data_IF_141106911714
#
_entry.id   IF_141106911714
#
_cell.length_a   1.000
_cell.length_b   1.000
_cell.length_c   1.000
_cell.angle_alpha   90.00
_cell.angle_beta   90.00
_cell.angle_gamma   90.00
#
_symmetry.space_group_name_H-M   'P 1'
#
loop_
_entity.id
_entity.type
_entity.pdbx_description
1 polymer ?
#
# COMPACT_ATOMS: atom_id res chain seq x y z
N UNK A 1 -49.75 -13.71 12.66
CA UNK A 1 -48.40 -13.66 11.76
C UNK A 1 -46.93 -13.48 12.73
N UNK A 2 -46.58 -14.43 12.57
CA UNK A 2 -45.22 -14.50 13.40
C UNK A 2 -44.51 -12.68 13.36
N UNK A 3 -43.52 -12.85 14.72
CA UNK A 3 -42.79 -11.50 14.70
C UNK A 3 -41.93 -11.38 13.79
N UNK A 4 -41.53 -10.42 12.85
CA UNK A 4 -40.22 -10.36 11.93
C UNK A 4 -38.98 -9.78 12.71
N UNK A 5 -39.26 -9.82 13.99
CA UNK A 5 -37.97 -9.32 15.15
C UNK A 5 -37.27 -10.37 15.66
N UNK A 6 -37.80 -11.35 15.79
CA UNK A 6 -37.48 -13.15 16.40
C UNK A 6 -36.12 -13.61 16.11
N UNK A 7 -36.06 -13.03 14.68
CA UNK A 7 -34.46 -13.36 14.16
C UNK A 7 -33.06 -12.37 15.03
N UNK A 8 -33.70 -10.84 15.64
CA UNK A 8 -32.59 -10.26 16.45
C UNK A 8 -32.63 -10.47 17.58
N UNK A 9 -33.68 -11.21 18.32
CA UNK A 9 -33.45 -11.76 20.04
C UNK A 9 -32.64 -13.10 20.23
N UNK A 10 -31.78 -13.65 19.44
CA UNK A 10 -30.41 -14.63 18.99
C UNK A 10 -29.09 -13.34 19.30
N UNK A 11 -29.56 -12.56 18.92
CA UNK A 11 -28.49 -11.30 18.37
C UNK A 11 -27.85 -10.82 19.27
N UNK A 12 -28.80 -10.40 19.83
CA UNK A 12 -29.04 -9.57 21.25
C UNK A 12 -28.56 -10.35 22.58
N UNK A 13 -29.15 -11.57 22.61
CA UNK A 13 -28.55 -12.80 23.21
C UNK A 13 -27.36 -13.09 23.48
N UNK A 14 -26.85 -13.36 22.51
CA UNK A 14 -25.13 -13.48 22.27
C UNK A 14 -24.43 -12.32 22.91
N UNK A 15 -24.68 -11.44 22.21
CA UNK A 15 -23.98 -10.14 22.86
C UNK A 15 -24.27 -9.97 23.90
N UNK A 16 -25.40 -9.96 24.97
CA UNK A 16 -25.23 -10.44 26.14
C UNK A 16 -24.16 -11.58 26.78
N UNK A 17 -24.54 -12.43 26.45
CA UNK A 17 -23.34 -13.80 26.87
C UNK A 17 -21.59 -13.71 26.12
N UNK A 18 -21.50 -12.41 25.50
CA UNK A 18 -20.05 -12.71 25.12
C UNK A 18 -19.80 -11.32 26.10
N UNK A 19 -20.36 -10.25 26.46
CA UNK A 19 -19.37 -9.71 27.13
C UNK A 19 -18.26 -10.28 28.28
N UNK A 20 -17.07 -10.52 27.58
CA UNK A 20 -16.35 -10.48 28.77
C UNK A 20 -15.86 -9.60 29.65
N UNK A 21 -15.96 -10.31 30.65
CA UNK A 21 -16.39 -9.55 32.28
C UNK A 21 -15.08 -9.85 32.65
N UNK A 22 -14.21 -9.29 32.64
CA UNK A 22 -12.99 -9.13 33.62
C UNK A 22 -13.45 -9.41 35.35
N UNK A 23 -12.52 -10.10 35.85
CA UNK A 23 -12.93 -10.18 37.30
C UNK A 23 -13.22 -9.03 38.09
N UNK A 24 -12.47 -8.26 37.57
CA UNK A 24 -12.31 -6.34 38.12
C UNK A 24 -13.38 -6.18 37.77
N UNK A 25 -14.61 -6.24 36.90
CA UNK A 25 -15.54 -5.37 36.28
C UNK A 25 -16.92 -5.23 37.34
N UNK A 26 -17.79 -4.54 37.57
CA UNK A 26 -18.21 -4.36 39.09
C UNK A 26 -19.37 -3.31 38.49
N UNK A 27 -20.83 -3.76 39.11
CA UNK A 27 -21.77 -2.46 38.43
C UNK A 27 -22.09 -1.26 39.36
N UNK A 28 -22.12 0.03 38.75
CA UNK A 28 -22.77 1.34 39.20
C UNK A 28 -23.72 0.73 40.26
N UNK A 29 -24.02 2.16 40.70
CA UNK A 29 -25.77 2.67 41.17
C UNK A 29 -26.64 2.03 40.39
N UNK A 30 -26.57 2.35 38.69
CA UNK A 30 -27.67 2.49 37.72
C UNK A 30 -28.01 0.52 37.97
N UNK A 31 -26.88 -0.28 38.12
CA UNK A 31 -26.83 -1.71 37.94
C UNK A 31 -26.45 -1.94 36.70
N UNK A 32 -25.12 -0.64 36.01
CA UNK A 32 -24.76 -0.86 34.51
C UNK A 32 -23.20 -1.36 34.89
N UNK A 33 -22.54 -2.11 33.94
CA UNK A 33 -21.35 -2.55 33.87
C UNK A 33 -20.26 -1.72 34.10
N UNK A 34 -19.36 -1.53 35.00
CA UNK A 34 -18.46 -0.48 34.77
C UNK A 34 -16.85 -1.52 34.68
N UNK A 35 -16.15 -0.60 33.82
CA UNK A 35 -14.73 -1.62 33.40
C UNK A 35 -14.01 -1.68 34.80
N UNK A 36 -12.76 -2.07 35.75
CA UNK A 36 -12.47 -2.54 37.03
C UNK A 36 -11.11 -1.62 36.20
N UNK A 37 -10.41 -1.51 35.27
CA UNK A 37 -9.07 -1.17 34.87
C UNK A 37 -9.23 0.98 34.80
N UNK A 38 -9.85 1.44 33.73
CA UNK A 38 -10.55 2.37 33.89
C UNK A 38 -11.69 3.08 33.85
N UNK A 39 -12.42 2.65 35.18
CA UNK A 39 -13.61 3.09 35.91
C UNK A 39 -14.62 3.49 34.96
N UNK A 40 -14.70 3.30 33.28
CA UNK A 40 -15.64 3.88 32.56
C UNK A 40 -16.82 2.93 32.20
N UNK A 41 -18.29 2.93 31.78
CA UNK A 41 -19.40 2.15 31.76
C UNK A 41 -18.78 1.38 30.77
N UNK A 42 -19.29 -0.10 30.64
CA UNK A 42 -19.19 -1.21 29.58
C UNK A 42 -20.60 -1.43 29.04
N UNK A 43 -21.66 -0.50 29.53
CA UNK A 43 -22.94 -0.90 29.16
C UNK A 43 -23.88 0.81 29.60
N UNK A 44 -24.95 0.66 28.12
CA UNK A 44 -25.63 2.56 28.37
C UNK A 44 -26.66 2.07 28.30
N UNK A 45 -27.98 2.75 28.94
CA UNK A 45 -29.18 2.58 28.88
C UNK A 45 -29.34 3.41 27.75
N UNK A 46 -30.52 3.12 26.59
CA UNK A 46 -30.30 3.34 25.68
C UNK A 46 -32.30 3.53 25.19
N UNK A 47 -32.95 4.59 25.00
CA UNK A 47 -34.75 4.32 24.86
C UNK A 47 -34.83 3.93 23.44
N UNK A 48 -35.42 2.99 22.93
CA UNK A 48 -36.03 2.91 21.82
C UNK A 48 -37.19 2.64 21.39
N UNK A 49 -37.81 3.67 20.50
CA UNK A 49 -39.29 3.70 20.25
C UNK A 49 -39.62 1.92 19.68
N UNK A 50 -40.46 1.30 20.07
CA UNK A 50 -41.31 0.26 19.23
C UNK A 50 -42.84 0.15 19.30
N UNK A 51 -43.48 0.37 18.25
CA UNK A 51 -44.79 0.28 17.85
C UNK A 51 -45.27 1.50 19.09
N UNK A 52 -44.38 2.96 18.94
CA UNK A 52 -45.18 4.07 19.71
C UNK A 52 -44.53 4.31 21.08
N UNK A 53 -44.19 3.13 21.31
CA UNK A 53 -43.59 3.11 22.89
C UNK A 53 -42.56 3.17 23.00
N UNK A 54 -42.10 3.66 23.97
CA UNK A 54 -40.63 3.59 25.00
C UNK A 54 -40.52 2.40 25.62
N UNK A 55 -39.16 1.52 25.08
CA UNK A 55 -38.67 0.63 25.75
C UNK A 55 -37.21 0.97 26.06
N UNK A 56 -36.82 0.92 27.32
CA UNK A 56 -35.51 0.77 27.82
C UNK A 56 -34.85 -0.40 27.17
N UNK A 57 -33.58 -0.07 27.19
CA UNK A 57 -33.04 -1.40 26.74
C UNK A 57 -30.99 -0.94 27.28
N UNK A 58 -30.72 -1.75 27.15
CA UNK A 58 -28.87 -1.79 27.93
C UNK A 58 -28.50 -2.03 26.65
N UNK A 59 -27.44 -1.53 26.12
CA UNK A 59 -26.57 -1.73 25.18
C UNK A 59 -25.04 -1.92 25.83
N UNK A 60 -24.26 -3.31 24.90
CA UNK A 60 -22.48 -2.86 25.34
C UNK A 60 -22.19 -1.48 24.60
N UNK A 61 -21.25 -1.01 25.42
CA UNK A 61 -20.49 0.30 24.78
C UNK A 61 -18.76 -0.68 25.55
N UNK A 62 -18.00 -0.01 24.37
CA UNK A 62 -16.53 0.14 24.56
C UNK A 62 -16.18 0.75 25.41
N UNK A 63 -15.52 0.51 26.45
CA UNK A 63 -15.05 1.23 27.76
C UNK A 63 -13.57 1.63 27.16
N UNK A 64 -12.89 2.93 27.99
CA UNK A 64 -11.21 3.60 27.17
C UNK A 64 -10.38 2.86 26.99
N UNK A 65 -10.18 1.59 28.09
CA UNK A 65 -9.23 0.87 27.68
C UNK A 65 -9.38 0.01 26.75
N UNK A 66 -10.47 -0.86 26.49
CA UNK A 66 -10.51 -1.98 25.17
C UNK A 66 -11.06 -0.89 23.90
N UNK A 67 -11.29 0.66 23.71
CA UNK A 67 -11.34 1.40 22.74
C UNK A 67 -9.89 1.96 22.48
N UNK A 68 -8.87 2.12 23.28
CA UNK A 68 -7.28 2.56 22.74
C UNK A 68 -6.61 1.25 22.25
N UNK A 69 -7.13 0.28 22.79
CA UNK A 69 -6.22 -1.46 22.28
C UNK A 69 -6.84 -1.18 20.96
N UNK A 70 -8.13 -0.98 20.86
CA UNK A 70 -8.69 -1.63 19.35
C UNK A 70 -8.29 -0.73 18.20
N UNK A 71 -8.30 0.56 18.74
CA UNK A 71 -7.52 1.48 17.77
C UNK A 71 -6.02 1.37 17.58
N UNK A 72 -5.09 0.70 18.74
CA UNK A 72 -3.80 0.30 18.37
C UNK A 72 -3.98 -0.81 17.64
N UNK A 73 -4.53 -1.88 17.78
CA UNK A 73 -4.39 -2.94 16.73
C UNK A 73 -4.87 -2.35 15.51
N UNK A 74 -5.75 -1.62 15.24
CA UNK A 74 -6.52 -1.11 14.00
C UNK A 74 -5.16 -1.04 13.19
N UNK A 75 -4.50 0.01 13.53
CA UNK A 75 -3.18 0.81 13.37
C UNK A 75 -2.49 0.08 12.84
N UNK A 76 -1.92 -0.92 13.84
CA UNK A 76 -0.96 -1.93 13.29
C UNK A 76 -1.42 -2.86 12.14
N UNK A 77 -2.89 -3.21 12.15
CA UNK A 77 -3.39 -4.07 11.09
C UNK A 77 -2.94 -3.11 9.94
N UNK A 78 -3.27 -1.74 9.93
CA UNK A 78 -3.43 -1.19 8.72
C UNK A 78 -1.91 -0.98 8.42
N UNK A 79 -0.61 -0.76 9.06
CA UNK A 79 0.55 -0.88 9.07
C UNK A 79 0.86 -2.03 7.96
N UNK A 80 1.02 -3.56 9.18
CA UNK A 80 1.15 -4.58 8.15
C UNK A 80 0.35 -4.61 6.53
N UNK A 81 -0.51 -4.55 6.32
CA UNK A 81 -1.20 -4.08 5.24
C UNK A 81 -1.05 -3.25 4.07
N UNK A 82 -0.50 -2.19 4.70
CA UNK A 82 0.90 -1.36 3.97
C UNK A 82 1.69 -1.86 3.65
N UNK A 83 2.46 -2.46 4.90
CA UNK A 83 4.19 -3.20 4.51
C UNK A 83 4.14 -4.00 3.32
N UNK A 84 3.02 -5.35 3.77
CA UNK A 84 2.48 -5.95 2.67
C UNK A 84 2.41 -5.54 1.23
N UNK A 85 1.61 -4.58 0.83
CA UNK A 85 1.13 -3.66 -0.38
C UNK A 85 2.39 -3.59 -1.24
N UNK A 86 3.38 -2.98 -0.03
CA UNK A 86 4.28 -2.27 -0.81
C UNK A 86 5.91 -3.26 -1.10
N UNK A 87 5.80 -4.36 -0.13
CA UNK A 87 6.37 -5.72 -0.32
C UNK A 87 6.25 -6.27 -1.77
N UNK A 88 5.17 -6.53 -1.99
CA UNK A 88 4.38 -7.05 -3.15
C UNK A 88 5.15 -6.15 -4.68
N UNK A 89 4.97 -4.93 -4.78
CA UNK A 89 5.15 -4.18 -5.70
C UNK A 89 6.46 -3.96 -5.97
N UNK A 90 7.16 -3.80 -4.64
CA UNK A 90 8.81 -4.35 -4.58
C UNK A 90 9.65 -5.74 -5.59
N UNK A 91 8.73 -6.72 -5.18
CA UNK A 91 8.33 -7.84 -5.93
C UNK A 91 8.18 -7.88 -7.41
N UNK A 92 7.32 -7.55 -7.77
CA UNK A 92 6.72 -7.22 -8.98
C UNK A 92 7.57 -6.21 -9.79
N UNK A 93 8.40 -5.47 -8.95
CA UNK A 93 9.11 -4.39 -10.12
C UNK A 93 9.75 -5.34 -10.94
N UNK A 94 10.58 -6.02 -10.71
CA UNK A 94 11.36 -6.71 -11.24
C UNK A 94 13.35 -6.20 -11.19
N UNK A 95 13.38 -5.50 -10.28
CA UNK A 95 14.23 -4.77 -9.90
C UNK A 95 15.36 -5.60 -9.81
N UNK A 96 16.56 -5.53 -10.00
CA UNK A 96 17.76 -6.44 -9.34
C UNK A 96 18.15 -5.84 -7.77
N UNK A 97 18.24 -6.50 -6.75
CA UNK A 97 18.23 -6.99 -5.44
C UNK A 97 19.53 -5.65 -5.09
N UNK A 98 20.43 -5.46 -5.97
CA UNK A 98 21.42 -4.39 -5.94
C UNK A 98 20.66 -3.07 -5.70
N UNK A 99 20.09 -2.82 -6.46
CA UNK A 99 19.11 -1.62 -6.72
C UNK A 99 17.86 -1.38 -5.50
N UNK A 100 17.37 -2.56 -4.88
CA UNK A 100 16.66 -1.89 -3.78
C UNK A 100 16.57 -1.26 -2.46
N UNK A 101 17.45 -1.34 -2.10
CA UNK A 101 17.57 -0.30 -0.76
C UNK A 101 18.58 0.74 -1.31
N UNK A 102 18.53 1.31 -2.79
CA UNK A 102 19.30 2.56 -3.22
C UNK A 102 18.09 3.84 -3.32
N UNK A 103 18.30 4.77 -2.20
CA UNK A 103 17.59 6.16 -2.32
C UNK A 103 18.30 7.11 -2.44
N UNK A 104 17.06 8.35 -2.49
CA UNK A 104 17.36 9.48 -2.74
C UNK A 104 18.69 10.24 -1.24
N UNK A 105 18.43 9.26 -0.24
CA UNK A 105 18.93 9.50 1.23
C UNK A 105 20.57 9.36 1.32
N UNK A 106 20.68 7.99 0.39
CA UNK A 106 22.25 7.65 0.32
C UNK A 106 22.31 8.06 -1.34
N UNK A 107 21.98 8.92 -1.98
CA UNK A 107 22.59 9.75 -3.30
C UNK A 107 24.14 10.26 -2.46
N UNK A 108 24.74 10.09 -3.44
CA UNK A 108 26.79 10.52 -2.77
C UNK A 108 26.26 11.93 -3.98
N UNK A 109 26.26 13.31 -3.15
CA UNK A 109 26.03 14.26 -4.38
C UNK A 109 27.99 14.70 -4.73
N UNK A 110 27.99 15.25 -5.95
CA UNK A 110 29.33 16.26 -6.35
C UNK A 110 28.58 17.27 -7.27
N UNK A 111 29.55 17.76 -7.39
CA UNK A 111 29.57 19.18 -9.16
C UNK A 111 29.13 18.39 -9.98
N UNK A 112 29.37 17.15 -10.93
CA UNK A 112 28.99 16.63 -11.85
C UNK A 112 27.34 16.27 -11.80
N UNK A 113 26.93 15.65 -10.74
CA UNK A 113 25.89 14.70 -10.59
C UNK A 113 24.26 16.22 -10.01
N UNK A 114 24.95 16.84 -9.13
CA UNK A 114 24.33 17.52 -8.62
C UNK A 114 22.72 17.75 -9.27
N UNK A 115 23.00 18.26 -10.63
CA UNK A 115 21.98 19.02 -11.59
C UNK A 115 20.94 17.68 -11.99
N UNK A 116 21.45 16.56 -12.02
CA UNK A 116 20.75 15.32 -12.38
C UNK A 116 19.84 14.82 -11.24
N UNK A 117 21.12 14.99 -9.70
CA UNK A 117 19.97 14.36 -8.88
C UNK A 117 18.91 15.16 -8.22
N UNK A 118 18.83 16.79 -8.47
CA UNK A 118 18.13 17.25 -8.47
C UNK A 118 17.04 17.28 -9.43
N UNK A 119 17.16 16.88 -10.84
CA UNK A 119 15.97 16.56 -11.79
C UNK A 119 15.42 15.24 -11.41
N UNK A 120 15.73 14.42 -11.24
CA UNK A 120 15.82 12.92 -10.99
C UNK A 120 14.42 13.37 -9.53
N UNK A 121 14.61 14.40 -8.82
CA UNK A 121 14.17 14.51 -7.37
C UNK A 121 12.98 15.22 -7.59
N UNK A 122 13.14 16.32 -8.14
CA UNK A 122 11.71 16.92 -8.77
C UNK A 122 10.91 15.88 -9.84
N UNK A 123 11.50 15.33 -10.59
CA UNK A 123 10.27 14.08 -11.97
C UNK A 123 9.77 13.23 -10.25
N UNK A 124 10.86 12.54 -9.18
CA UNK A 124 9.56 11.80 -8.75
C UNK A 124 8.68 12.44 -7.85
N UNK A 125 9.01 13.49 -6.85
CA UNK A 125 7.91 14.43 -6.26
C UNK A 125 6.73 14.71 -6.95
N UNK A 126 6.85 14.86 -8.02
CA UNK A 126 5.92 15.44 -9.18
C UNK A 126 5.29 14.49 -9.95
N UNK A 127 5.43 13.39 -9.51
CA UNK A 127 5.41 12.25 -10.79
C UNK A 127 4.26 12.01 -11.21
N UNK A 128 2.75 12.50 -10.49
CA UNK A 128 1.57 12.40 -11.06
C UNK A 128 0.78 13.48 -12.27
N UNK A 129 1.91 14.62 -11.85
CA UNK A 129 1.95 15.85 -13.23
C UNK A 129 2.70 15.47 -14.06
N UNK A 130 3.69 14.49 -14.22
CA UNK A 130 4.62 14.08 -15.10
C UNK A 130 4.05 12.93 -16.18
N UNK A 131 2.79 12.53 -15.55
CA UNK A 131 2.29 11.03 -16.11
C UNK A 131 0.95 11.74 -16.98
N UNK A 132 0.22 12.98 -15.77
CA UNK A 132 -0.79 13.67 -16.52
C UNK A 132 0.13 14.28 -18.05
N UNK A 133 0.89 14.81 -18.63
CA UNK A 133 1.71 15.08 -19.21
C UNK A 133 2.15 14.19 -20.34
N UNK A 134 2.32 12.94 -19.83
CA UNK A 134 2.82 11.89 -20.45
C UNK A 134 4.44 12.41 -21.00
N UNK A 135 4.81 12.89 -20.00
CA UNK A 135 6.53 13.44 -19.37
C UNK A 135 7.56 12.18 -18.73
N UNK A 136 8.48 11.69 -19.54
CA UNK A 136 9.43 10.72 -19.57
C UNK A 136 11.17 11.26 -19.31
N UNK A 137 11.85 10.67 -18.89
CA UNK A 137 12.88 10.63 -18.69
C UNK A 137 13.58 10.19 -19.36
N UNK A 138 14.63 10.33 -20.54
CA UNK A 138 15.95 9.95 -21.66
C UNK A 138 17.00 10.46 -20.33
N UNK A 139 17.81 9.12 -20.10
CA UNK A 139 19.35 9.59 -19.59
C UNK A 139 20.44 8.78 -20.21
N UNK A 140 21.40 10.11 -20.15
CA UNK A 140 21.99 9.45 -21.24
C UNK A 140 23.95 9.95 -21.46
N UNK A 141 24.59 9.00 -21.48
CA UNK A 141 25.94 9.77 -20.74
C UNK A 141 27.29 8.58 -21.00
N UNK A 142 28.07 9.04 -20.25
CA UNK A 142 29.61 7.51 -20.29
C UNK A 142 28.83 6.75 -18.95
N UNK A 143 29.32 5.50 -19.24
CA UNK A 143 29.67 4.24 -17.96
C UNK A 143 30.30 5.23 -16.46
N UNK A 144 29.02 4.59 -16.14
CA UNK A 144 29.55 5.40 -14.20
C UNK A 144 29.36 6.55 -13.79
N UNK A 145 28.44 6.85 -14.59
CA UNK A 145 27.75 8.42 -14.70
C UNK A 145 26.58 8.16 -13.52
N UNK A 146 26.17 7.50 -12.90
CA UNK A 146 25.36 7.46 -11.69
C UNK A 146 23.77 7.18 -12.40
N UNK A 147 23.55 6.81 -13.83
CA UNK A 147 22.31 6.97 -14.51
C UNK A 147 20.80 5.98 -13.68
N UNK A 148 21.71 4.51 -13.48
CA UNK A 148 21.01 3.17 -12.98
C UNK A 148 20.45 3.81 -11.95
N UNK A 149 21.61 4.37 -10.58
CA UNK A 149 21.51 4.59 -9.59
C UNK A 149 20.71 5.66 -9.14
N UNK A 150 20.21 7.06 -10.39
CA UNK A 150 19.51 7.96 -9.86
C UNK A 150 18.02 7.30 -10.81
N UNK A 151 17.52 6.05 -11.51
CA UNK A 151 17.08 5.52 -11.92
C UNK A 151 16.32 4.76 -10.72
N UNK A 152 17.11 4.08 -10.29
CA UNK A 152 16.69 3.09 -9.15
C UNK A 152 16.05 4.09 -8.09
N UNK A 153 16.73 5.49 -7.74
CA UNK A 153 16.55 6.12 -6.88
C UNK A 153 14.42 6.81 -7.14
N UNK A 154 14.32 7.08 -8.30
CA UNK A 154 12.81 7.34 -8.79
C UNK A 154 11.78 6.01 -8.40
N UNK A 155 12.86 4.98 -8.79
CA UNK A 155 11.85 3.58 -8.85
C UNK A 155 11.41 3.63 -7.91
N UNK A 156 12.78 3.44 -6.32
CA UNK A 156 12.37 2.93 -5.30
C UNK A 156 11.05 4.28 -4.45
N UNK A 157 11.28 5.52 -5.00
CA UNK A 157 10.69 6.79 -4.20
C UNK A 157 9.42 6.52 -4.52
N UNK A 158 8.76 5.82 -5.65
CA UNK A 158 7.29 5.43 -6.27
C UNK A 158 7.01 4.32 -5.63
N UNK A 159 7.86 3.00 -5.31
CA UNK A 159 7.27 1.93 -4.78
C UNK A 159 6.51 2.53 -3.37
N UNK A 160 7.49 3.37 -2.49
CA UNK A 160 7.36 3.71 -1.39
C UNK A 160 5.87 4.34 -1.34
N UNK A 161 5.71 4.96 -2.07
CA UNK A 161 4.20 5.78 -2.51
C UNK A 161 3.19 4.73 -2.93
N UNK A 162 3.25 3.63 -2.89
CA UNK A 162 2.47 2.45 -3.67
C UNK A 162 2.43 3.07 -4.82
N UNK A 163 3.24 3.30 -5.68
CA UNK A 163 3.01 3.37 -7.58
C UNK A 163 3.58 2.34 -7.58
N UNK A 164 2.88 1.75 -8.65
CA UNK A 164 3.45 0.54 -9.18
C UNK A 164 4.54 0.53 -10.60
N UNK A 165 5.98 0.06 -10.55
CA UNK A 165 7.37 0.41 -11.19
C UNK A 165 7.50 -0.76 -11.19
N UNK A 166 8.10 -1.04 -12.79
CA UNK A 166 8.93 -2.12 -13.19
C UNK A 166 10.41 -1.20 -13.95
N UNK A 167 11.14 -1.78 -13.38
CA UNK A 167 12.97 -1.73 -13.28
C UNK A 167 14.15 -2.37 -14.04
N UNK A 168 14.45 -2.53 -15.51
CA UNK A 168 14.52 -4.08 -16.01
C UNK A 168 15.26 -3.33 -16.80
N UNK A 169 16.88 -4.22 -16.81
CA UNK A 169 17.54 -3.91 -18.30
C UNK A 169 16.54 -4.34 -19.39
N UNK A 170 17.16 -3.77 -20.71
CA UNK A 170 16.58 -4.20 -21.88
C UNK A 170 16.76 -5.35 -22.03
N UNK A 171 18.03 -5.92 -22.07
CA UNK A 171 18.79 -7.30 -22.91
C UNK A 171 18.08 -8.15 -22.00
N UNK A 172 17.58 -7.96 -20.47
CA UNK A 172 17.04 -8.98 -19.28
C UNK A 172 15.37 -9.23 -19.83
N UNK A 173 14.72 -8.20 -20.65
CA UNK A 173 13.39 -7.77 -21.24
C UNK A 173 13.48 -8.62 -22.24
N UNK A 174 14.16 -8.47 -23.27
CA UNK A 174 14.21 -9.35 -24.38
C UNK A 174 14.14 -10.44 -24.39
N UNK A 175 15.27 -11.20 -23.25
CA UNK A 175 15.41 -12.53 -22.68
C UNK A 175 14.11 -13.61 -22.33
N UNK A 176 13.87 -12.37 -21.97
CA UNK A 176 12.27 -12.65 -20.99
C UNK A 176 10.97 -12.67 -22.02
N UNK A 177 11.12 -11.62 -22.99
CA UNK A 177 10.04 -12.17 -23.69
C UNK A 177 10.07 -13.23 -25.05
N UNK A 178 11.53 -13.50 -25.33
CA UNK A 178 12.01 -14.61 -25.97
C UNK A 178 11.42 -15.76 -25.82
N UNK A 179 12.05 -15.80 -24.24
CA UNK A 179 11.35 -17.18 -23.85
C UNK A 179 9.92 -17.52 -23.45
N UNK A 180 9.60 -16.66 -23.91
CA UNK A 180 7.34 -16.98 -24.26
C UNK A 180 7.03 -17.38 -22.44
N UNK A 181 7.67 -16.92 -21.34
CA UNK A 181 7.83 -17.18 -20.31
C UNK A 181 6.93 -16.29 -19.39
N UNK A 182 5.55 -16.08 -18.99
CA UNK A 182 5.15 -15.33 -18.30
C UNK A 182 4.29 -14.47 -18.50
N UNK A 183 2.61 -14.69 -18.93
CA UNK A 183 1.98 -13.57 -18.79
C UNK A 183 2.07 -12.56 -17.72
N UNK A 184 2.43 -13.09 -16.45
CA UNK A 184 2.50 -12.28 -15.49
C UNK A 184 3.56 -11.15 -15.54
N UNK A 185 4.91 -11.31 -16.04
CA UNK A 185 5.81 -10.73 -16.78
C UNK A 185 5.09 -9.46 -17.59
N UNK A 186 4.04 -9.63 -18.41
CA UNK A 186 3.66 -8.72 -19.37
C UNK A 186 2.27 -8.21 -18.67
N UNK A 187 1.61 -8.55 -17.75
CA UNK A 187 1.12 -7.91 -16.95
C UNK A 187 1.65 -7.29 -15.93
N UNK A 188 2.83 -7.31 -15.52
CA UNK A 188 3.32 -6.63 -14.47
C UNK A 188 3.93 -5.43 -15.42
N UNK A 189 4.37 -5.53 -16.41
CA UNK A 189 4.31 -3.91 -18.07
C UNK A 189 3.37 -3.58 -18.15
N UNK A 190 2.25 -3.69 -18.07
CA UNK A 190 1.00 -3.22 -18.60
C UNK A 190 0.36 -2.15 -17.39
N UNK A 191 0.62 -3.03 -15.80
CA UNK A 191 -0.04 -2.45 -14.96
C UNK A 191 0.72 -1.64 -14.68
N UNK A 192 2.20 -1.46 -14.83
CA UNK A 192 3.06 -0.43 -14.31
C UNK A 192 2.63 0.82 -14.35
N UNK A 193 2.94 2.00 -13.73
CA UNK A 193 2.87 3.28 -13.90
C UNK A 193 4.34 4.14 -14.73
N UNK A 194 5.09 3.41 -13.93
CA UNK A 194 6.68 4.14 -14.57
C UNK A 194 6.88 2.43 -14.54
N UNK A 195 7.58 2.53 -15.94
CA UNK A 195 8.53 1.81 -16.87
C UNK A 195 10.04 2.04 -17.10
N UNK A 196 11.22 1.75 -15.69
CA UNK A 196 12.50 2.11 -16.45
C UNK A 196 13.64 1.15 -17.21
N UNK A 197 13.51 1.03 -18.37
CA UNK A 197 14.26 0.05 -18.89
C UNK A 197 16.08 0.86 -19.03
N UNK A 198 16.37 0.06 -18.61
CA UNK A 198 18.12 0.39 -18.55
C UNK A 198 18.67 -0.12 -19.32
N UNK A 199 20.18 -0.09 -19.39
CA UNK A 199 20.91 -0.34 -20.41
C UNK A 199 20.56 -0.34 -22.21
N UNK A 200 19.61 0.89 -21.88
CA UNK A 200 19.25 0.47 -23.85
C UNK A 200 20.52 0.86 -24.31
N UNK A 201 20.54 -0.05 -25.93
CA UNK A 201 22.29 0.34 -26.55
C UNK A 201 23.22 -0.69 -26.46
N UNK A 202 23.49 -1.30 -25.20
CA UNK A 202 23.89 -2.28 -24.95
C UNK A 202 23.16 -3.84 -25.41
N UNK A 203 22.37 -4.33 -25.93
CA UNK A 203 21.63 -4.98 -26.83
C UNK A 203 22.44 -5.22 -28.43
N UNK A 204 22.28 -6.27 -28.79
CA UNK A 204 22.96 -6.68 -30.02
C UNK A 204 21.67 -5.98 -30.77
N UNK A 205 22.49 -5.59 -31.84
CA UNK A 205 21.23 -4.53 -32.89
C UNK A 205 20.94 -5.41 -33.69
N UNK A 206 19.90 -6.00 -33.52
CA UNK A 206 18.96 -6.53 -34.58
C UNK A 206 17.91 -5.93 -34.88
N UNK A 207 16.93 -6.48 -35.86
CA UNK A 207 15.42 -5.89 -36.12
C UNK A 207 14.64 -6.27 -35.66
N UNK A 208 14.45 -7.15 -34.73
CA UNK A 208 13.83 -7.45 -33.31
C UNK A 208 13.79 -6.93 -31.94
N UNK A 209 15.17 -6.39 -31.99
CA UNK A 209 15.49 -5.93 -30.34
C UNK A 209 14.71 -4.54 -30.69
N UNK A 210 14.88 -3.78 -32.07
CA UNK A 210 14.53 -2.60 -32.11
C UNK A 210 12.91 -2.63 -32.35
N UNK A 211 12.50 -3.30 -33.23
CA UNK A 211 10.78 -3.73 -33.00
C UNK A 211 10.24 -3.50 -31.68
N UNK A 212 11.35 -4.51 -31.03
CA UNK A 212 10.68 -4.73 -29.44
C UNK A 212 10.50 -3.46 -28.76
N UNK A 213 11.69 -2.53 -28.90
CA UNK A 213 12.07 -1.33 -28.16
C UNK A 213 10.81 -0.68 -28.33
N UNK A 214 10.32 0.06 -30.01
CA UNK A 214 9.50 0.53 -30.48
C UNK A 214 8.01 0.53 -30.36
N UNK A 215 7.38 -0.91 -30.04
CA UNK A 215 6.53 -1.42 -29.64
C UNK A 215 5.91 -1.84 -28.30
N UNK A 216 7.24 -1.76 -27.41
CA UNK A 216 7.26 -0.95 -25.61
C UNK A 216 6.58 0.18 -25.61
N UNK A 217 7.66 1.40 -26.46
CA UNK A 217 6.99 2.87 -26.07
C UNK A 217 6.11 2.98 -26.69
N UNK A 218 5.77 2.77 -27.73
CA UNK A 218 4.07 3.48 -28.53
C UNK A 218 3.50 2.73 -28.00
N UNK A 219 3.02 1.57 -26.94
CA UNK A 219 2.28 1.10 -26.05
C UNK A 219 1.51 1.75 -24.99
N UNK A 220 2.63 2.88 -24.81
CA UNK A 220 3.13 3.24 -23.50
C UNK A 220 2.45 4.95 -23.47
#
# INVERSE_FOLDING_TARGET
MPDQYDFMAPVINNARKNAVVNPEDFKDSDGLLVCGKCGKRKQKLITLTRNGAEVPMVVPVMCKCKSDAYKQQKARDEQEKEMEAISKLRKDSLMDSRFRSISFKNFVLNQYNEKCFRLCKRYATAFDKMMEKNMGLLMYGGVGTGKTFAAACIANYLLDQKIPVVMISFIKLLEMLEKNTDNDIIQNLQSAKLLVLDDLGAERRTSYALEKVYNIIDAR
#
